data_IF_706145168195
#
_entry.id   IF_706145168195
#
_cell.length_a   1.000
_cell.length_b   1.000
_cell.length_c   1.000
_cell.angle_alpha   90.00
_cell.angle_beta   90.00
_cell.angle_gamma   90.00
#
_symmetry.space_group_name_H-M   'P 1'
#
loop_
_entity.id
_entity.type
_entity.pdbx_description
1 polymer ?
#
# COMPACT_ATOMS: atom_id res chain seq x y z
N UNK A 1 5.51 -30.25 1.37
CA UNK A 1 4.46 -29.96 1.71
C UNK A 1 4.28 -28.47 1.51
N UNK A 2 3.45 -28.60 0.43
CA UNK A 2 3.37 -27.19 -0.23
C UNK A 2 2.30 -26.11 0.44
N UNK A 3 2.97 -24.78 0.63
CA UNK A 3 2.21 -23.70 1.64
C UNK A 3 0.52 -23.62 0.93
N UNK A 4 0.42 -24.28 0.09
CA UNK A 4 -1.00 -24.44 -0.49
C UNK A 4 -1.78 -25.02 -0.05
N UNK A 5 -1.63 -26.51 0.55
CA UNK A 5 -2.16 -27.68 1.26
C UNK A 5 -1.78 -26.85 2.53
N UNK A 6 -1.44 -26.16 3.43
CA UNK A 6 -1.37 -25.60 4.46
C UNK A 6 -2.44 -24.65 4.63
N UNK A 7 -2.82 -23.95 3.66
CA UNK A 7 -3.62 -22.87 3.55
C UNK A 7 -5.46 -23.39 3.33
N UNK A 8 -5.37 -24.41 1.91
CA UNK A 8 -6.70 -25.24 2.19
C UNK A 8 -7.00 -26.04 3.62
N UNK A 9 -6.19 -26.35 4.53
CA UNK A 9 -6.14 -27.34 6.06
C UNK A 9 -6.44 -26.01 7.09
N UNK A 10 -5.47 -24.98 6.42
CA UNK A 10 -6.59 -23.77 7.20
C UNK A 10 -7.84 -23.21 7.16
N UNK A 11 -8.16 -23.30 6.35
CA UNK A 11 -9.58 -23.05 6.04
C UNK A 11 -10.49 -24.19 6.51
N UNK A 12 -10.28 -25.19 6.45
CA UNK A 12 -11.11 -26.61 6.39
C UNK A 12 -10.76 -26.81 8.23
N UNK A 13 -10.08 -26.19 9.05
CA UNK A 13 -9.07 -26.49 10.63
C UNK A 13 -10.09 -25.27 11.46
N UNK A 14 -9.88 -23.70 10.28
CA UNK A 14 -11.64 -22.70 10.98
C UNK A 14 -12.50 -23.19 10.69
N UNK A 15 -12.86 -24.12 9.57
CA UNK A 15 -14.43 -24.21 9.76
C UNK A 15 -14.80 -25.45 10.33
N UNK A 16 -14.54 -26.04 10.91
CA UNK A 16 -14.39 -27.20 12.46
C UNK A 16 -14.62 -26.71 13.47
N UNK A 17 -13.90 -25.51 13.63
CA UNK A 17 -14.09 -24.55 14.80
C UNK A 17 -15.18 -23.79 14.90
N UNK A 18 -15.91 -23.76 13.79
CA UNK A 18 -17.26 -22.58 13.39
C UNK A 18 -18.44 -23.88 13.71
N UNK A 19 -17.93 -24.68 13.12
CA UNK A 19 -18.73 -26.31 13.04
C UNK A 19 -19.29 -26.98 14.43
N UNK A 20 -18.03 -26.21 15.77
CA UNK A 20 -18.45 -26.62 17.10
C UNK A 20 -18.96 -25.86 17.19
N UNK A 21 -19.19 -24.20 17.24
CA UNK A 21 -19.84 -23.51 18.01
C UNK A 21 -21.39 -23.45 17.89
N UNK A 22 -21.37 -23.58 16.65
CA UNK A 22 -23.34 -23.64 16.11
C UNK A 22 -23.76 -24.56 14.94
N UNK A 23 -24.87 -25.39 15.09
CA UNK A 23 -25.08 -26.34 13.94
C UNK A 23 -25.68 -25.67 13.37
N UNK A 24 -25.15 -25.20 12.52
CA UNK A 24 -25.39 -24.34 10.75
C UNK A 24 -25.19 -25.20 10.13
N UNK A 25 -26.16 -25.64 9.11
CA UNK A 25 -25.98 -26.46 8.18
C UNK A 25 -24.63 -26.77 7.49
N UNK A 26 -24.35 -28.20 6.62
CA UNK A 26 -22.96 -28.14 6.21
C UNK A 26 -22.65 -27.05 4.86
N UNK A 27 -21.52 -26.74 4.76
CA UNK A 27 -21.34 -25.89 3.38
C UNK A 27 -21.28 -27.00 2.54
N UNK A 28 -22.21 -26.33 1.98
CA UNK A 28 -22.49 -27.87 0.23
C UNK A 28 -21.05 -27.02 -0.62
N UNK A 29 -19.92 -27.83 -0.44
CA UNK A 29 -19.02 -27.62 -1.71
C UNK A 29 -18.96 -28.73 -2.76
N UNK A 30 -20.15 -28.67 -3.18
CA UNK A 30 -20.71 -29.24 -3.99
C UNK A 30 -20.55 -28.00 -5.25
N UNK A 31 -19.72 -28.25 -6.39
CA UNK A 31 -19.26 -27.66 -7.51
C UNK A 31 -20.93 -27.32 -8.53
N UNK A 32 -21.06 -26.36 -8.89
CA UNK A 32 -22.36 -26.38 -9.29
C UNK A 32 -22.09 -25.19 -10.91
N UNK A 33 -22.79 -25.61 -11.70
CA UNK A 33 -22.33 -24.50 -12.91
C UNK A 33 -23.22 -24.41 -12.73
N UNK A 34 -23.06 -22.70 -13.23
CA UNK A 34 -23.64 -21.46 -13.01
C UNK A 34 -23.40 -20.68 -14.28
N UNK A 35 -24.80 -19.52 -14.90
CA UNK A 35 -24.96 -18.95 -15.95
C UNK A 35 -23.86 -17.73 -15.52
N UNK A 36 -23.29 -17.18 -16.36
CA UNK A 36 -21.59 -16.38 -16.18
C UNK A 36 -22.85 -14.80 -15.66
N UNK A 37 -23.98 -15.25 -16.82
CA UNK A 37 -24.57 -13.60 -16.38
C UNK A 37 -25.35 -13.67 -15.46
N UNK A 38 -25.73 -14.58 -14.23
CA UNK A 38 -26.43 -14.50 -12.62
C UNK A 38 -25.21 -14.38 -11.97
N UNK A 39 -23.78 -13.91 -12.29
CA UNK A 39 -22.56 -13.56 -11.29
C UNK A 39 -22.42 -12.19 -11.82
N UNK A 40 -22.23 -11.58 -10.57
CA UNK A 40 -21.36 -10.40 -10.83
C UNK A 40 -19.75 -9.99 -9.78
N UNK A 41 -19.36 -9.19 -10.30
CA UNK A 41 -17.87 -8.81 -9.70
C UNK A 41 -18.34 -7.82 -8.64
N UNK A 42 -17.40 -8.43 -7.58
CA UNK A 42 -17.04 -6.89 -6.64
C UNK A 42 -16.94 -5.83 -6.71
N UNK A 43 -17.05 -4.85 -7.09
CA UNK A 43 -17.05 -3.53 -6.90
C UNK A 43 -16.25 -2.92 -5.93
N UNK A 44 -15.98 -3.27 -4.84
CA UNK A 44 -14.84 -3.10 -4.14
C UNK A 44 -13.57 -3.80 -4.07
N UNK A 45 -13.83 -5.13 -4.95
CA UNK A 45 -12.66 -5.35 -4.86
C UNK A 45 -10.79 -4.33 -5.13
N UNK A 46 -10.18 -4.63 -4.53
CA UNK A 46 -9.23 -3.27 -4.24
C UNK A 46 -7.91 -3.82 -5.46
N UNK A 47 -8.26 -5.37 -5.76
CA UNK A 47 -6.90 -6.22 -6.90
C UNK A 47 -7.26 -5.74 -8.29
N UNK A 48 -6.17 -5.02 -9.10
CA UNK A 48 -6.56 -4.97 -10.48
C UNK A 48 -5.51 -6.17 -11.35
N UNK A 49 -6.94 -6.53 -12.21
CA UNK A 49 -6.36 -7.44 -13.28
C UNK A 49 -5.72 -6.74 -14.21
N UNK A 50 -4.28 -7.19 -14.27
CA UNK A 50 -2.89 -6.74 -15.37
C UNK A 50 -3.41 -7.43 -16.87
N UNK A 51 -3.88 -6.23 -17.95
CA UNK A 51 -3.68 -7.04 -18.90
C UNK A 51 -3.16 -8.10 -19.71
N UNK A 52 -1.85 -7.63 -19.21
CA UNK A 52 -0.13 -8.68 -19.59
C UNK A 52 -0.80 -10.26 -18.80
N UNK A 53 -1.21 -10.19 -17.83
CA UNK A 53 -1.49 -12.22 -17.04
C UNK A 53 -2.63 -12.30 -17.59
N UNK A 54 -3.73 -11.26 -18.54
CA UNK A 54 -4.64 -12.05 -19.06
C UNK A 54 -5.06 -12.78 -20.16
N UNK A 55 -4.22 -12.99 -21.69
CA UNK A 55 -3.65 -13.80 -22.52
C UNK A 55 -3.82 -14.62 -22.05
N UNK A 56 -2.29 -15.43 -21.13
CA UNK A 56 -1.69 -16.40 -20.73
C UNK A 56 -2.70 -17.13 -19.84
N UNK A 57 -3.77 -16.63 -19.30
CA UNK A 57 -5.27 -17.44 -18.65
C UNK A 57 -6.38 -17.71 -19.28
N UNK A 58 -6.71 -16.35 -20.51
CA UNK A 58 -7.71 -17.02 -21.30
C UNK A 58 -7.23 -17.87 -22.72
N UNK A 59 -5.80 -18.15 -22.49
CA UNK A 59 -5.35 -19.61 -23.86
C UNK A 59 -5.77 -20.53 -22.67
N UNK A 60 -5.00 -20.91 -21.56
CA UNK A 60 -5.13 -21.75 -20.56
C UNK A 60 -6.62 -22.30 -20.45
N UNK A 61 -7.66 -21.35 -20.08
CA UNK A 61 -9.47 -21.20 -20.22
C UNK A 61 -10.13 -22.27 -21.08
N UNK A 62 -9.21 -21.59 -22.67
CA UNK A 62 -9.82 -22.14 -24.04
C UNK A 62 -9.41 -23.66 -23.95
N UNK A 63 -8.30 -23.63 -23.81
CA UNK A 63 -7.23 -25.43 -23.97
C UNK A 63 -7.89 -26.47 -23.08
N UNK A 64 -8.44 -25.72 -21.62
CA UNK A 64 -8.58 -26.76 -20.20
C UNK A 64 -9.95 -26.74 -19.31
N UNK A 65 -10.64 -25.73 -19.95
CA UNK A 65 -11.50 -25.43 -19.65
C UNK A 65 -11.21 -24.48 -18.02
N UNK A 66 -12.31 -24.25 -16.75
CA UNK A 66 -11.81 -23.72 -16.02
C UNK A 66 -11.76 -25.11 -14.85
N UNK A 67 -10.22 -24.87 -14.57
CA UNK A 67 -10.02 -25.86 -13.91
C UNK A 67 -10.93 -25.88 -12.12
N UNK A 68 -10.01 -24.49 -11.86
CA UNK A 68 -10.66 -24.13 -10.28
C UNK A 68 -11.97 -23.38 -10.56
N UNK A 69 -13.05 -23.68 -9.19
CA UNK A 69 -14.45 -23.25 -9.75
C UNK A 69 -14.16 -21.58 -9.40
N UNK A 70 -14.64 -20.96 -9.44
CA UNK A 70 -14.84 -19.43 -8.84
C UNK A 70 -15.95 -19.84 -7.27
N UNK A 71 -15.51 -19.16 -6.33
CA UNK A 71 -16.23 -18.88 -5.01
C UNK A 71 -17.44 -17.32 -5.06
N UNK A 72 -18.56 -17.87 -5.13
CA UNK A 72 -19.38 -16.85 -4.87
C UNK A 72 -20.04 -17.12 -4.07
N UNK A 73 -20.69 -15.75 -3.35
CA UNK A 73 -22.08 -15.92 -2.54
C UNK A 73 -23.20 -15.04 -2.79
N UNK A 74 -24.27 -15.24 -2.34
CA UNK A 74 -25.76 -15.23 -2.95
C UNK A 74 -25.49 -13.48 -2.51
N UNK A 75 -25.92 -12.68 -3.15
CA UNK A 75 -26.16 -11.10 -2.79
C UNK A 75 -27.89 -10.86 -1.92
N UNK A 76 -27.28 -9.95 -0.56
CA UNK A 76 -28.07 -10.06 0.13
C UNK A 76 -29.82 -8.94 -0.81
N UNK A 77 -29.44 -8.04 -1.21
CA UNK A 77 -30.44 -7.62 -2.52
C UNK A 77 -31.22 -7.86 -3.68
N UNK A 78 -30.32 -8.38 -4.17
CA UNK A 78 -30.28 -9.14 -5.48
C UNK A 78 -30.41 -10.46 -6.12
N UNK A 79 -31.14 -10.87 -6.71
CA UNK A 79 -31.10 -12.49 -7.38
C UNK A 79 -29.85 -12.38 -8.11
N UNK A 80 -28.63 -12.60 -7.52
CA UNK A 80 -27.59 -12.90 -8.59
C UNK A 80 -26.53 -12.95 -6.93
N UNK A 81 -24.91 -13.40 -7.83
CA UNK A 81 -24.12 -14.13 -7.05
C UNK A 81 -22.96 -12.72 -7.12
N UNK A 82 -22.29 -12.73 -5.95
CA UNK A 82 -21.18 -11.84 -6.11
C UNK A 82 -20.06 -12.74 -6.03
N UNK A 83 -18.19 -12.31 -6.94
CA UNK A 83 -17.46 -12.82 -6.58
C UNK A 83 -16.56 -12.49 -5.66
N UNK A 84 -16.42 -13.48 -5.09
CA UNK A 84 -15.20 -13.37 -3.67
C UNK A 84 -13.80 -13.87 -3.98
N UNK A 85 -14.03 -14.98 -4.78
CA UNK A 85 -12.78 -15.13 -5.56
C UNK A 85 -12.86 -15.55 -6.99
N UNK A 86 -11.70 -15.47 -7.68
CA UNK A 86 -11.83 -15.81 -8.74
C UNK A 86 -12.37 -15.00 -10.27
N UNK A 87 -11.78 -13.39 -9.96
CA UNK A 87 -12.25 -12.29 -10.78
C UNK A 87 -11.85 -12.47 -12.36
N UNK A 88 -10.16 -12.45 -12.04
CA UNK A 88 -9.70 -12.99 -13.20
C UNK A 88 -10.14 -14.13 -14.11
N UNK A 89 -10.73 -15.41 -13.73
CA UNK A 89 -11.05 -16.28 -14.52
C UNK A 89 -12.70 -15.75 -15.21
N UNK A 90 -13.42 -14.72 -13.91
CA UNK A 90 -14.41 -14.79 -14.73
C UNK A 90 -14.47 -13.35 -15.50
N UNK A 91 -13.36 -12.78 -15.78
CA UNK A 91 -13.12 -11.88 -16.79
C UNK A 91 -12.53 -12.47 -17.81
N UNK A 92 -12.34 -13.28 -17.98
CA UNK A 92 -11.51 -14.19 -19.02
C UNK A 92 -12.51 -14.97 -19.76
N UNK A 93 -13.55 -15.37 -19.02
CA UNK A 93 -14.65 -16.47 -18.81
C UNK A 93 -15.37 -15.64 -19.68
N UNK A 94 -15.48 -14.29 -19.41
CA UNK A 94 -16.37 -13.23 -20.38
C UNK A 94 -15.95 -13.04 -21.29
N UNK A 95 -14.82 -12.88 -21.71
CA UNK A 95 -14.08 -12.56 -22.80
C UNK A 95 -13.93 -13.39 -23.85
N UNK A 96 -14.02 -14.89 -23.30
CA UNK A 96 -14.41 -15.96 -24.33
C UNK A 96 -15.92 -16.57 -24.71
N UNK A 97 -16.24 -15.55 -24.22
CA UNK A 97 -18.12 -15.91 -24.31
C UNK A 97 -18.64 -17.02 -23.69
N UNK A 98 -17.76 -17.11 -22.32
CA UNK A 98 -18.57 -19.01 -22.20
C UNK A 98 -19.69 -18.26 -20.89
N UNK A 99 -20.63 -19.24 -21.29
CA UNK A 99 -22.07 -19.03 -21.15
C UNK A 99 -22.32 -19.39 -19.56
N UNK A 100 -21.48 -20.68 -18.94
CA UNK A 100 -21.75 -21.40 -18.16
C UNK A 100 -20.18 -21.34 -17.37
N UNK A 101 -20.18 -21.18 -15.72
CA UNK A 101 -18.90 -21.23 -15.28
C UNK A 101 -19.28 -21.96 -13.82
N UNK A 102 -17.85 -22.96 -13.45
CA UNK A 102 -18.19 -24.01 -12.28
C UNK A 102 -17.82 -22.72 -11.03
N UNK A 103 -18.82 -23.39 -10.27
CA UNK A 103 -19.07 -22.17 -8.70
C UNK A 103 -19.07 -22.94 -7.33
N UNK A 104 -18.59 -22.71 -6.44
CA UNK A 104 -18.75 -23.04 -5.28
C UNK A 104 -19.47 -21.63 -5.01
N UNK A 105 -20.53 -22.24 -4.51
CA UNK A 105 -21.60 -21.41 -3.81
C UNK A 105 -21.22 -20.97 -2.05
N UNK A 106 -20.69 -20.19 -1.22
CA UNK A 106 -20.43 -19.59 0.04
C UNK A 106 -22.08 -18.81 0.58
N UNK A 107 -22.62 -19.91 1.75
CA UNK A 107 -23.46 -19.07 2.73
C UNK A 107 -23.15 -18.57 3.80
N UNK A 108 -22.17 -17.45 3.29
CA UNK A 108 -21.93 -16.73 4.25
C UNK A 108 -22.16 -15.27 3.83
N UNK A 109 -21.46 -14.80 5.48
CA UNK A 109 -21.86 -13.15 5.27
C UNK A 109 -21.03 -12.18 4.36
N UNK A 110 -21.27 -11.14 3.94
CA UNK A 110 -20.28 -9.65 3.27
C UNK A 110 -19.46 -9.54 3.88
N UNK A 111 -19.26 -9.57 5.36
CA UNK A 111 -18.00 -9.19 6.24
C UNK A 111 -16.92 -10.50 6.09
N UNK A 112 -17.57 -11.39 6.32
CA UNK A 112 -16.54 -12.82 5.96
C UNK A 112 -16.04 -12.70 4.98
N UNK A 113 -16.96 -12.28 3.52
CA UNK A 113 -17.09 -12.67 1.83
C UNK A 113 -15.50 -11.27 1.73
N UNK A 114 -15.92 -10.27 2.46
CA UNK A 114 -14.13 -9.37 2.08
C UNK A 114 -13.43 -9.93 2.73
N UNK A 115 -13.18 -10.68 4.16
CA UNK A 115 -11.82 -11.06 4.47
C UNK A 115 -10.85 -12.08 3.36
N UNK A 116 -12.76 -12.90 3.44
CA UNK A 116 -11.87 -14.17 2.43
C UNK A 116 -11.00 -13.65 1.03
N UNK A 117 -11.98 -12.80 0.42
CA UNK A 117 -11.29 -11.95 -0.70
C UNK A 117 -9.84 -10.53 -0.39
N UNK A 118 -9.80 -10.65 0.47
CA UNK A 118 -8.43 -10.00 1.26
C UNK A 118 -7.45 -11.20 1.19
N UNK A 119 -7.96 -12.41 2.11
CA UNK A 119 -6.67 -12.98 2.56
C UNK A 119 -6.22 -14.24 1.71
N UNK A 120 -7.24 -14.18 0.43
CA UNK A 120 -6.94 -14.93 -0.78
C UNK A 120 -5.63 -14.44 -1.63
N UNK A 121 -5.54 -13.19 -1.25
CA UNK A 121 -4.72 -12.27 -2.77
C UNK A 121 -3.48 -11.45 -2.00
N UNK A 122 -3.79 -11.37 -0.22
CA UNK A 122 -2.77 -11.14 0.16
C UNK A 122 -1.20 -11.56 -0.19
N UNK A 123 -0.94 -12.98 -0.34
CA UNK A 123 0.16 -13.68 -0.62
C UNK A 123 0.63 -13.58 -2.21
N UNK A 124 0.24 -12.54 -2.96
CA UNK A 124 0.40 -12.57 -4.78
C UNK A 124 1.82 -11.90 -4.22
N UNK A 125 2.36 -12.22 -5.30
CA UNK A 125 4.08 -11.66 -5.12
C UNK A 125 3.99 -10.15 -5.30
N UNK A 126 3.29 -10.35 -6.70
CA UNK A 126 3.06 -8.25 -6.83
C UNK A 126 1.71 -7.72 -6.80
N UNK A 127 1.79 -7.59 -5.70
CA UNK A 127 0.53 -6.69 -4.84
C UNK A 127 0.90 -5.02 -5.30
N UNK A 128 0.38 -3.79 -5.66
CA UNK A 128 0.42 -2.85 -5.74
C UNK A 128 1.06 -1.87 -4.04
N UNK A 129 1.43 -0.62 -3.64
CA UNK A 129 1.01 -0.33 -2.69
C UNK A 129 -0.76 0.48 -2.80
N UNK A 130 -1.36 0.39 -2.80
CA UNK A 130 -2.67 0.78 -3.67
C UNK A 130 -3.58 -0.34 -3.05
N UNK A 131 -3.20 -1.38 -3.84
CA UNK A 131 -4.28 -2.49 -3.91
C UNK A 131 -4.08 -3.20 -2.41
N UNK A 132 -2.90 -3.30 -1.47
CA UNK A 132 -2.52 -3.70 0.06
C UNK A 132 -3.72 -2.51 0.61
N UNK A 133 -3.34 -1.15 0.59
CA UNK A 133 -3.57 -0.27 1.24
C UNK A 133 -5.51 -0.52 1.85
N UNK A 134 -6.19 -0.59 0.21
CA UNK A 134 -7.39 -0.72 0.04
C UNK A 134 -7.84 -2.18 0.89
N UNK A 135 -7.16 -3.00 0.57
CA UNK A 135 -7.02 -4.31 0.98
C UNK A 135 -7.18 -4.49 2.38
N UNK A 136 -6.26 -3.76 3.42
CA UNK A 136 -6.68 -3.88 4.67
C UNK A 136 -7.38 -2.95 5.00
N UNK A 137 -7.50 -1.92 4.64
CA UNK A 137 -8.97 -0.92 4.79
C UNK A 137 -9.52 -2.07 4.82
N UNK A 138 -10.54 -3.19 3.56
CA UNK A 138 -11.47 -3.79 3.53
C UNK A 138 -11.56 -4.47 4.47
N UNK A 139 -10.52 -5.55 4.86
CA UNK A 139 -10.68 -6.39 5.74
C UNK A 139 -10.97 -5.71 7.66
N UNK A 140 -9.88 -4.24 7.73
CA UNK A 140 -10.09 -3.75 8.95
C UNK A 140 -11.87 -3.37 9.06
N UNK A 141 -12.28 -3.31 8.22
CA UNK A 141 -13.65 -3.11 8.44
C UNK A 141 -14.61 -3.37 8.71
N UNK A 142 -14.24 -4.59 7.78
CA UNK A 142 -15.22 -5.90 8.03
C UNK A 142 -15.16 -6.22 9.69
N UNK A 143 -13.91 -6.69 10.05
CA UNK A 143 -13.81 -7.14 11.34
C UNK A 143 -14.28 -6.53 12.26
N UNK A 144 -14.24 -5.15 12.27
CA UNK A 144 -14.83 -3.81 13.20
C UNK A 144 -16.91 -4.21 13.26
N UNK A 145 -17.06 -4.73 11.84
CA UNK A 145 -18.42 -4.79 11.90
C UNK A 145 -19.01 -5.88 12.40
N UNK A 146 -18.02 -7.45 12.11
CA UNK A 146 -18.61 -8.28 12.70
C UNK A 146 -18.54 -8.13 14.35
N UNK A 147 -17.48 -7.70 14.53
CA UNK A 147 -16.97 -7.13 16.44
C UNK A 147 -18.12 -6.35 16.91
N UNK A 148 -18.74 -5.63 16.53
CA UNK A 148 -20.03 -4.89 16.91
C UNK A 148 -21.02 -6.13 16.50
N UNK A 149 -21.01 -6.87 16.08
CA UNK A 149 -22.39 -7.83 15.98
C UNK A 149 -22.79 -8.85 17.03
N UNK A 150 -21.36 -8.94 17.37
CA UNK A 150 -21.35 -9.98 18.77
C UNK A 150 -21.65 -9.01 20.06
N UNK A 151 -20.92 -8.07 19.95
CA UNK A 151 -21.59 -7.04 21.54
C UNK A 151 -22.61 -6.95 21.21
N UNK A 152 -23.57 -6.72 20.44
CA UNK A 152 -25.05 -6.72 20.75
C UNK A 152 -26.02 -8.04 21.06
N UNK A 153 -24.84 -9.66 21.16
CA UNK A 153 -25.19 -10.77 21.85
C UNK A 153 -24.92 -11.23 22.92
N UNK A 154 -23.88 -10.74 23.25
CA UNK A 154 -23.37 -10.65 25.00
C UNK A 154 -22.94 -9.85 25.75
N UNK A 155 -23.04 -9.35 26.89
CA UNK A 155 -23.00 -8.25 28.06
C UNK A 155 -21.11 -8.09 28.37
N UNK A 156 -20.34 -9.01 27.31
CA UNK A 156 -19.05 -8.89 27.50
C UNK A 156 -18.63 -7.91 26.81
N UNK A 157 -17.15 -6.95 27.09
CA UNK A 157 -16.64 -6.00 26.61
C UNK A 157 -16.20 -6.90 25.80
N UNK A 158 -16.04 -7.25 24.07
CA UNK A 158 -15.36 -7.62 23.13
C UNK A 158 -14.32 -7.30 22.90
N UNK A 159 -13.00 -8.27 22.49
CA UNK A 159 -12.24 -7.77 22.97
C UNK A 159 -11.22 -6.59 21.50
N UNK A 160 -10.77 -5.77 21.81
CA UNK A 160 -10.51 -4.08 21.09
C UNK A 160 -9.54 -4.80 19.61
N UNK A 161 -10.44 -4.82 18.37
CA UNK A 161 -9.98 -5.71 17.42
C UNK A 161 -8.46 -4.91 17.03
N UNK A 162 -7.67 -5.67 17.13
CA UNK A 162 -6.22 -4.83 16.76
C UNK A 162 -5.78 -5.41 15.31
N UNK A 163 -5.27 -3.98 14.85
CA UNK A 163 -4.55 -4.21 13.20
C UNK A 163 -3.26 -5.28 13.43
N UNK A 164 -3.37 -6.17 14.17
CA UNK A 164 -2.30 -7.72 14.29
C UNK A 164 -3.19 -8.73 13.51
N UNK A 165 -4.90 -8.35 13.54
CA UNK A 165 -5.47 -9.66 13.19
C UNK A 165 -5.78 -9.22 11.58
N UNK A 166 -5.30 -7.90 10.48
CA UNK A 166 -5.29 -7.62 9.54
C UNK A 166 -4.49 -8.74 8.46
N UNK A 167 -2.73 -8.82 9.29
CA UNK A 167 -2.02 -9.21 8.09
C UNK A 167 -1.48 -9.97 9.22
N UNK A 168 -0.94 -11.23 8.73
CA UNK A 168 0.14 -11.84 9.36
C UNK A 168 1.94 -11.73 9.14
N UNK A 169 1.32 -11.06 8.18
CA UNK A 169 2.89 -10.48 7.50
C UNK A 169 3.43 -9.31 7.54
N UNK A 170 2.65 -8.82 7.55
CA UNK A 170 2.97 -7.20 8.08
C UNK A 170 2.63 -6.49 9.47
N UNK A 171 3.84 -5.78 10.29
CA UNK A 171 2.77 -5.52 11.97
C UNK A 171 1.92 -4.69 11.78
N UNK A 172 1.75 -4.33 12.70
CA UNK A 172 0.62 -3.39 13.02
C UNK A 172 1.00 -1.89 12.59
N UNK A 173 2.28 -1.65 12.75
CA UNK A 173 2.74 -0.01 12.53
C UNK A 173 2.47 -0.43 10.73
N UNK A 174 2.92 -1.18 10.47
CA UNK A 174 2.88 -1.37 8.61
C UNK A 174 1.44 -1.12 8.05
N UNK A 175 0.58 -1.89 8.38
CA UNK A 175 -0.46 -1.80 8.33
C UNK A 175 -1.52 -0.88 8.64
N UNK A 176 -1.33 0.08 9.74
CA UNK A 176 -1.83 1.69 9.79
C UNK A 176 -1.43 2.04 8.91
N UNK A 177 0.29 2.31 8.37
CA UNK A 177 0.73 3.27 7.30
C UNK A 177 0.22 2.60 5.50
N UNK A 178 -0.05 1.78 5.42
CA UNK A 178 -1.11 1.16 4.45
C UNK A 178 -2.59 2.00 4.24
N UNK A 179 -3.02 1.28 5.62
CA UNK A 179 -4.39 2.20 5.68
C UNK A 179 -4.02 3.64 4.90
N UNK A 180 -3.18 4.16 5.81
CA UNK A 180 -2.88 5.77 5.55
C UNK A 180 -2.88 5.92 4.42
N UNK A 181 -2.36 5.08 3.45
CA UNK A 181 -2.66 5.63 1.69
C UNK A 181 -3.62 6.09 1.36
N UNK A 182 -4.75 5.14 1.42
CA UNK A 182 -6.48 5.55 1.02
C UNK A 182 -6.38 7.28 1.24
N UNK A 183 -6.06 8.02 1.97
CA UNK A 183 -6.53 9.04 2.09
C UNK A 183 -5.91 10.37 1.06
N UNK A 184 -4.93 9.11 0.06
CA UNK A 184 -3.96 10.15 -0.79
C UNK A 184 -5.34 10.10 -1.35
N UNK A 185 -5.14 11.57 -2.83
CA UNK A 185 -6.11 11.80 -3.97
C UNK A 185 -5.05 10.48 -5.12
N UNK A 186 -6.47 10.19 -5.96
CA UNK A 186 -5.81 8.96 -6.98
C UNK A 186 -4.25 8.97 -7.24
N UNK A 187 -4.26 10.52 -8.34
CA UNK A 187 -3.21 10.89 -8.80
C UNK A 187 -1.45 10.77 -8.25
N UNK A 188 -2.33 11.42 -6.93
CA UNK A 188 -1.26 10.78 -5.98
C UNK A 188 -0.62 9.39 -5.45
N UNK A 189 -1.79 8.51 -5.70
CA UNK A 189 -1.46 7.38 -5.11
C UNK A 189 -0.87 6.37 -6.10
N UNK A 190 -1.59 6.59 -7.66
CA UNK A 190 -0.64 5.96 -8.81
C UNK A 190 0.71 6.23 -8.50
N UNK A 191 1.40 7.43 -8.17
CA UNK A 191 2.42 8.01 -8.15
C UNK A 191 3.32 6.99 -7.19
N UNK A 192 2.64 6.50 -6.42
CA UNK A 192 3.23 5.34 -5.18
C UNK A 192 3.29 3.95 -5.90
N UNK A 193 2.30 4.10 -6.64
CA UNK A 193 2.33 2.64 -7.28
C UNK A 193 3.16 2.39 -8.27
N UNK A 194 3.82 3.44 -8.97
CA UNK A 194 4.93 3.40 -10.16
C UNK A 194 5.97 4.29 -9.88
N UNK A 195 6.37 4.01 -8.01
CA UNK A 195 7.74 3.82 -7.70
C UNK A 195 8.30 5.23 -7.69
N UNK A 196 7.14 6.56 -8.44
CA UNK A 196 7.39 7.83 -8.65
C UNK A 196 8.07 8.55 -7.21
N UNK A 197 6.86 8.02 -6.24
CA UNK A 197 6.79 8.50 -5.14
C UNK A 197 7.20 7.18 -3.96
N UNK A 198 8.25 7.25 -3.30
CA UNK A 198 8.21 6.20 -2.36
C UNK A 198 7.09 6.06 -1.36
N UNK A 199 7.07 5.14 -0.72
CA UNK A 199 6.17 5.12 -0.04
C UNK A 199 6.06 5.15 1.60
N UNK A 200 7.23 5.76 1.89
CA UNK A 200 7.16 6.62 3.13
C UNK A 200 6.80 8.00 2.66
N UNK A 201 7.33 8.52 1.84
CA UNK A 201 6.84 10.04 1.13
C UNK A 201 5.44 10.55 0.79
N UNK A 202 4.58 8.99 0.27
CA UNK A 202 2.86 8.84 0.43
C UNK A 202 2.60 8.77 1.33
N UNK A 203 2.70 7.99 3.07
CA UNK A 203 2.28 8.13 3.99
C UNK A 203 2.45 9.35 4.78
N UNK A 204 3.41 10.38 3.97
CA UNK A 204 3.73 11.43 4.92
C UNK A 204 2.71 12.71 4.49
N UNK A 205 2.35 12.52 2.99
CA UNK A 205 2.19 13.16 2.03
C UNK A 205 -0.06 12.74 2.34
N UNK A 206 -0.03 11.62 3.06
CA UNK A 206 -1.43 11.39 3.72
C UNK A 206 -2.02 12.37 4.19
N UNK A 207 -1.05 13.14 4.97
CA UNK A 207 -1.90 13.73 6.08
C UNK A 207 -2.30 15.54 5.52
N UNK A 208 -1.96 15.56 4.48
CA UNK A 208 -2.36 17.02 3.80
C UNK A 208 -3.84 16.90 3.69
N UNK A 209 -4.35 17.88 3.26
CA UNK A 209 -6.16 18.03 3.00
C UNK A 209 -5.96 17.61 1.31
N UNK A 210 -6.95 17.04 0.69
CA UNK A 210 -7.03 16.94 -0.82
C UNK A 210 -6.53 17.99 -1.35
N UNK A 211 -7.10 19.34 -1.13
CA UNK A 211 -6.71 20.73 -1.52
C UNK A 211 -5.20 20.82 -2.00
N UNK A 212 -4.37 20.45 -0.83
CA UNK A 212 -3.22 20.64 -0.31
C UNK A 212 -2.33 19.82 -1.58
N UNK A 213 -3.31 18.54 -1.44
CA UNK A 213 -2.00 17.19 -1.86
C UNK A 213 -2.80 17.92 -3.28
N UNK A 214 -3.80 18.30 -4.25
CA UNK A 214 -3.89 18.73 -5.69
C UNK A 214 -3.25 19.50 -6.45
N UNK A 215 -2.56 20.90 -5.06
CA UNK A 215 -1.65 21.89 -5.21
C UNK A 215 -0.32 21.26 -5.59
N UNK A 216 0.05 20.38 -4.64
CA UNK A 216 1.24 19.88 -5.23
C UNK A 216 1.59 19.33 -5.61
N UNK A 217 0.00 18.23 -6.46
CA UNK A 217 -0.03 17.50 -7.59
C UNK A 217 0.76 18.20 -8.96
N UNK A 218 -0.35 19.35 -8.77
CA UNK A 218 0.00 20.36 -10.04
C UNK A 218 1.69 20.70 -10.05
N UNK A 219 2.08 21.36 -8.99
CA UNK A 219 3.33 21.42 -8.72
C UNK A 219 4.17 20.55 -9.23
N UNK A 220 4.19 19.54 -9.10
CA UNK A 220 5.30 18.38 -9.50
C UNK A 220 4.69 17.85 -10.79
N UNK A 221 3.54 17.97 -11.39
CA UNK A 221 3.04 17.92 -12.83
C UNK A 221 3.95 19.35 -13.95
N UNK A 222 4.05 20.59 -13.17
CA UNK A 222 4.76 21.06 -13.70
C UNK A 222 6.28 21.25 -13.54
N UNK A 223 6.59 21.20 -12.50
CA UNK A 223 8.28 21.21 -12.07
C UNK A 223 9.03 19.85 -12.54
N UNK A 224 8.02 18.73 -12.76
CA UNK A 224 8.65 17.28 -13.46
C UNK A 224 9.55 17.03 -12.07
N UNK A 225 9.00 17.05 -10.35
CA UNK A 225 10.17 16.89 -9.53
C UNK A 225 9.40 16.66 -8.13
N UNK A 226 9.54 15.15 -7.65
CA UNK A 226 8.57 14.71 -6.85
C UNK A 226 9.44 14.75 -5.12
N UNK A 227 8.80 15.03 -4.14
CA UNK A 227 9.48 15.39 -2.68
C UNK A 227 10.12 14.33 -2.50
N UNK A 228 11.18 15.17 -1.18
CA UNK A 228 12.00 13.77 -0.69
C UNK A 228 11.31 13.93 0.83
N UNK A 229 11.90 12.97 1.62
CA UNK A 229 10.84 12.85 2.74
C UNK A 229 11.18 13.86 3.57
N UNK A 230 12.24 14.16 3.85
CA UNK A 230 11.88 15.52 4.87
C UNK A 230 11.42 16.87 4.01
N UNK A 231 11.16 16.67 3.21
CA UNK A 231 10.22 18.33 2.22
C UNK A 231 8.53 17.51 2.52
N UNK A 232 8.44 16.32 2.64
CA UNK A 232 7.33 15.28 2.67
C UNK A 232 7.26 16.12 4.33
N UNK A 233 7.61 15.32 4.97
CA UNK A 233 7.65 16.10 6.59
C UNK A 233 7.29 17.25 6.98
N UNK A 234 8.15 18.31 6.05
CA UNK A 234 7.78 19.74 6.44
C UNK A 234 6.47 20.01 6.22
N UNK A 235 6.04 19.52 4.77
CA UNK A 235 4.77 19.91 3.95
C UNK A 235 3.55 19.14 5.13
N UNK A 236 3.67 18.27 5.74
CA UNK A 236 2.67 17.36 6.99
C UNK A 236 2.52 18.96 8.07
N UNK A 237 4.12 18.91 8.48
CA UNK A 237 3.75 19.89 9.74
C UNK A 237 3.49 21.21 9.34
N UNK A 238 3.26 21.94 8.32
CA UNK A 238 2.74 23.09 8.20
C UNK A 238 1.27 23.23 7.95
N UNK A 239 0.60 21.62 7.32
CA UNK A 239 -0.82 21.22 7.02
C UNK A 239 -1.61 20.81 8.08
N UNK A 240 -0.40 20.63 9.35
CA UNK A 240 -0.95 20.40 10.56
C UNK A 240 -1.31 21.57 11.54
N UNK A 241 -0.53 22.64 10.87
CA UNK A 241 -0.29 23.80 11.56
C UNK A 241 -1.70 24.64 11.22
N UNK A 242 -1.96 24.41 9.65
CA UNK A 242 -3.15 25.05 9.24
C UNK A 242 -2.52 26.19 7.99
N UNK A 243 -0.94 26.13 8.42
CA UNK A 243 0.16 27.47 7.29
C UNK A 243 0.35 27.08 6.15
N UNK A 244 -0.29 25.67 5.53
CA UNK A 244 0.37 25.05 4.27
C UNK A 244 -0.62 25.88 3.34
N UNK A 245 -0.06 26.92 2.34
CA UNK A 245 -0.84 27.33 0.94
C UNK A 245 0.25 26.70 -0.26
N UNK A 246 -0.15 27.20 -1.37
CA UNK A 246 0.64 27.17 -2.89
C UNK A 246 1.74 28.09 -2.43
N UNK A 247 2.57 28.67 -2.29
CA UNK A 247 3.26 29.58 -1.99
C UNK A 247 4.33 28.42 -1.02
N UNK A 248 3.75 27.86 0.06
CA UNK A 248 5.01 27.45 0.91
C UNK A 248 4.99 25.87 0.27
N UNK A 249 4.50 25.59 -0.54
CA UNK A 249 4.38 24.43 -1.11
C UNK A 249 5.62 24.62 -2.16
N UNK A 250 5.28 25.13 -2.88
CA UNK A 250 6.57 25.57 -4.17
C UNK A 250 7.91 26.34 -3.12
N UNK A 251 8.13 26.81 -2.44
CA UNK A 251 9.25 27.42 -1.27
C UNK A 251 9.48 26.01 -1.18
N UNK A 252 8.91 25.05 -0.51
CA UNK A 252 9.83 23.89 0.55
C UNK A 252 10.23 23.06 -1.02
N UNK A 253 9.30 22.71 -1.87
CA UNK A 253 9.59 21.62 -2.91
C UNK A 253 10.92 22.46 -3.73
N UNK A 254 11.03 23.54 -3.87
CA UNK A 254 12.30 23.91 -4.66
C UNK A 254 13.80 24.00 -3.79
N UNK A 255 13.50 23.76 -2.61
CA UNK A 255 14.93 23.78 -1.80
C UNK A 255 15.31 22.54 -2.10
N UNK A 256 16.76 22.26 -1.96
CA UNK A 256 18.10 21.37 -2.90
C UNK A 256 17.40 20.51 -1.86
N UNK A 257 17.76 19.17 -2.17
CA UNK A 257 17.33 17.71 -1.28
C UNK A 257 18.57 17.52 -1.04
N UNK A 258 18.49 16.67 -0.14
CA UNK A 258 20.00 15.90 1.10
C UNK A 258 20.60 15.67 0.07
N UNK A 259 20.39 14.78 -0.87
CA UNK A 259 21.51 13.92 -1.95
C UNK A 259 21.97 15.24 -3.52
N UNK A 260 21.17 16.55 -2.87
CA UNK A 260 22.00 17.20 -4.18
C UNK A 260 22.54 18.10 -3.27
N UNK A 261 23.19 18.16 -2.52
CA UNK A 261 24.03 19.19 -1.18
C UNK A 261 25.36 17.99 -1.59
N UNK A 262 26.09 18.41 -1.83
CA UNK A 262 27.79 17.82 -2.07
C UNK A 262 28.03 18.21 -0.81
N UNK A 263 28.35 16.82 -0.30
CA UNK A 263 28.92 16.25 1.73
C UNK A 263 30.26 16.21 1.33
N UNK A 264 31.40 17.04 1.66
CA UNK A 264 32.55 16.05 1.73
C UNK A 264 32.92 15.51 3.29
N UNK A 265 32.77 14.31 3.30
CA UNK A 265 33.39 13.71 4.52
C UNK A 265 34.87 13.97 4.75
N UNK A 266 34.89 14.61 5.71
CA UNK A 266 36.65 14.80 5.98
C UNK A 266 36.84 13.76 7.71
N UNK A 267 37.46 12.72 7.40
CA UNK A 267 38.24 11.91 8.86
C UNK A 267 38.37 12.52 9.59
N UNK A 268 37.71 12.62 10.95
CA UNK A 268 38.42 13.32 12.07
C UNK A 268 39.68 13.42 12.41
N UNK A 269 40.37 12.52 12.30
CA UNK A 269 42.08 12.02 12.50
C UNK A 269 42.88 13.09 11.49
N UNK A 270 42.01 13.94 10.48
CA UNK A 270 43.02 14.62 9.95
C UNK A 270 42.79 16.25 9.90
N UNK A 271 41.60 16.50 10.85
CA UNK A 271 40.94 17.76 11.27
C UNK A 271 41.59 18.05 13.01
N UNK A 272 41.66 16.65 13.96
CA UNK A 272 42.28 16.47 14.96
C UNK A 272 43.15 17.62 15.93
N UNK A 273 44.32 16.93 14.28
CA UNK A 273 45.79 17.80 14.43
C UNK A 273 45.62 19.36 14.65
N UNK A 274 44.63 20.26 14.19
CA UNK A 274 44.91 21.54 14.08
C UNK A 274 43.56 22.02 14.73
N UNK A 275 43.03 21.16 15.97
CA UNK A 275 41.69 21.60 16.87
C UNK A 275 42.22 21.02 17.80
N UNK A 276 41.82 21.73 19.44
CA UNK A 276 41.65 21.53 20.55
C UNK A 276 40.46 20.08 20.47
N UNK A 277 40.81 18.98 21.38
CA UNK A 277 40.83 17.85 21.54
C UNK A 277 38.95 17.77 22.05
N UNK A 278 38.44 18.77 22.37
CA UNK A 278 37.18 19.23 22.65
C UNK A 278 36.30 20.37 22.52
N UNK A 279 36.84 20.31 20.67
CA UNK A 279 36.17 21.45 19.69
C UNK A 279 34.62 21.00 19.59
N UNK A 280 34.02 21.80 19.12
CA UNK A 280 32.45 21.80 19.19
C UNK A 280 32.29 21.47 17.56
N UNK A 281 30.80 20.94 17.09
CA UNK A 281 31.02 20.30 15.53
C UNK A 281 30.69 22.08 15.20
N UNK A 282 30.46 23.01 15.57
CA UNK A 282 30.39 24.47 14.85
C UNK A 282 31.96 25.24 14.97
N UNK A 283 33.06 24.70 15.91
CA UNK A 283 34.14 25.27 15.44
C UNK A 283 34.98 24.30 14.96
N UNK A 284 34.45 22.82 14.54
CA UNK A 284 35.05 22.34 13.34
C UNK A 284 34.97 22.65 11.95
N UNK A 285 33.36 23.15 11.61
CA UNK A 285 32.80 23.58 10.56
C UNK A 285 33.60 24.81 10.14
N UNK A 286 33.61 26.10 11.46
CA UNK A 286 34.29 27.33 11.09
C UNK A 286 36.01 27.24 10.67
N UNK A 287 36.47 26.35 11.47
CA UNK A 287 37.48 25.95 10.89
C UNK A 287 37.99 25.56 9.81
N UNK A 288 37.05 24.59 9.11
CA UNK A 288 37.14 23.77 7.77
C UNK A 288 36.62 24.97 6.41
N UNK A 289 35.43 25.81 7.11
CA UNK A 289 35.19 27.24 5.77
C UNK A 289 36.50 27.82 5.50
N UNK A 290 37.23 28.59 7.02
CA UNK A 290 38.50 29.39 7.06
C UNK A 290 39.71 28.82 6.52
N UNK A 291 39.88 27.65 6.47
CA UNK A 291 40.90 26.47 5.44
C UNK A 291 40.55 26.64 4.61
N UNK A 292 39.54 26.02 3.58
CA UNK A 292 39.22 26.47 2.46
C UNK A 292 39.75 27.48 1.79
N UNK A 293 38.67 28.97 2.60
CA UNK A 293 39.00 30.03 2.13
C UNK A 293 40.83 30.16 2.15
N UNK A 294 41.38 29.95 3.28
CA UNK A 294 43.01 30.32 3.09
C UNK A 294 43.79 29.84 1.96
N UNK A 295 42.99 28.20 1.70
CA UNK A 295 44.21 27.88 0.93
C UNK A 295 43.32 28.09 -0.87
N UNK A 296 42.25 28.64 -0.88
CA UNK A 296 41.51 29.01 -2.07
C UNK A 296 42.09 30.22 -2.76
N UNK A 297 42.17 31.48 -1.32
CA UNK A 297 43.39 32.96 -1.64
C UNK A 297 44.64 32.71 -2.37
N UNK A 298 45.37 31.64 -1.32
CA UNK A 298 47.13 31.07 -1.49
C UNK A 298 46.64 30.15 -2.92
N UNK A 299 46.26 29.59 -3.88
CA UNK A 299 45.66 28.93 -5.42
C UNK A 299 46.04 30.54 -6.17
N UNK A 300 44.77 31.28 -5.84
CA UNK A 300 45.23 32.58 -6.89
C UNK A 300 45.78 32.96 -6.89
N UNK A 301 46.47 33.75 -6.00
CA UNK A 301 48.07 34.27 -5.53
C UNK A 301 48.91 33.58 -6.50
N UNK A 302 49.15 32.08 -6.95
CA UNK A 302 50.08 31.56 -7.20
C UNK A 302 49.69 31.09 -8.75
N UNK A 303 48.39 31.25 -9.24
CA UNK A 303 47.90 31.52 -10.77
C UNK A 303 48.57 32.86 -11.04
N UNK A 304 48.94 33.44 -10.20
CA UNK A 304 48.99 35.24 -10.63
C UNK A 304 50.23 35.31 -10.83
N UNK A 305 51.08 34.56 -10.10
CA UNK A 305 52.44 35.08 -9.76
C UNK A 305 53.38 33.50 -11.03
N UNK A 306 52.24 33.36 -11.65
CA UNK A 306 53.14 31.82 -13.15
C UNK A 306 52.67 32.64 -14.01
N UNK A 307 51.75 33.33 -13.76
CA UNK A 307 51.53 34.20 -15.15
C UNK A 307 51.68 35.20 -15.53
N UNK A 308 53.64 35.48 -14.53
CA UNK A 308 54.57 36.68 -15.11
C UNK A 308 55.45 35.91 -15.71
#
# INVERSE_FOLDING_TARGET
>A
MNKEDNFINTLFEKTEEIKKAEAVNPLTTEIVQMPIGSIVPNLKNPYKCREEDMKPLEDSIRENGIIQPLMVRKDDKADVYEIISGHRRYLAATRLEITEVPVVVLDITREEADIILVDSNLHREHIFPSEKAFAYKMKMDALKKQGKRTDLTSDQVGPKLSAGEVSDTDSVSQVKRYIRLTKLIPKLLAMVDESKISFSVGVELSYLTKTEQTDLFKFIEKELCTPSLSQAQKLKKLSQEGTLNSEEISSIMKQLKANQVLTVKIPEDKISKYLKSNATQKEKEDFLSKAVEYYGKHLMKQKDRGAR
#
